data_IF_431418901255
#
_entry.id   IF_431418901255
#
_cell.length_a   1.000
_cell.length_b   1.000
_cell.length_c   1.000
_cell.angle_alpha   90.00
_cell.angle_beta   90.00
_cell.angle_gamma   90.00
#
_symmetry.space_group_name_H-M   'P 1'
#
loop_
_entity.id
_entity.type
_entity.pdbx_description
1 polymer ?
#
# COMPACT_ATOMS: atom_id res chain seq x y z
N UNK A 1 -24.94 -63.26 32.20
CA UNK A 1 -24.57 -64.95 31.95
C UNK A 1 -25.27 -64.91 30.97
N UNK A 2 -24.66 -65.75 29.42
CA UNK A 2 -25.18 -65.88 28.42
C UNK A 2 -26.46 -65.89 28.19
N UNK A 3 -27.60 -66.05 26.96
CA UNK A 3 -26.80 -66.40 25.46
C UNK A 3 -26.85 -65.43 24.29
N UNK A 4 -26.24 -65.28 23.21
CA UNK A 4 -26.18 -65.60 21.94
C UNK A 4 -27.14 -66.28 21.07
N UNK A 5 -27.80 -65.27 19.95
CA UNK A 5 -27.99 -66.50 19.20
C UNK A 5 -27.71 -65.68 17.70
N UNK A 6 -26.94 -66.42 17.11
CA UNK A 6 -26.25 -65.82 15.69
C UNK A 6 -27.51 -65.89 14.58
N UNK A 7 -27.39 -65.13 14.10
CA UNK A 7 -27.71 -65.19 11.96
C UNK A 7 -26.91 -64.76 11.51
N UNK A 8 -26.14 -65.58 10.67
CA UNK A 8 -25.69 -65.21 9.55
C UNK A 8 -25.62 -64.92 8.48
N UNK A 9 -25.44 -64.47 7.15
CA UNK A 9 -25.77 -64.25 6.09
C UNK A 9 -24.90 -63.52 5.31
N UNK A 10 -23.31 -63.41 5.40
CA UNK A 10 -22.21 -63.65 3.96
C UNK A 10 -22.87 -62.89 2.79
N UNK A 11 -22.24 -61.94 2.44
CA UNK A 11 -21.50 -61.52 0.99
C UNK A 11 -22.76 -60.60 0.28
N UNK A 12 -21.97 -59.90 0.09
CA UNK A 12 -21.23 -59.53 -1.05
C UNK A 12 -20.44 -57.81 -1.62
N UNK A 13 -19.18 -57.89 -2.01
CA UNK A 13 -18.17 -56.61 -2.06
C UNK A 13 -19.33 -55.65 -3.48
N UNK A 14 -18.92 -54.81 -2.86
CA UNK A 14 -19.13 -53.49 -3.93
C UNK A 14 -17.91 -52.17 -3.37
N UNK A 15 -16.76 -52.48 -4.03
CA UNK A 15 -15.71 -51.02 -3.86
C UNK A 15 -15.66 -50.56 -4.89
N UNK A 16 -16.79 -48.83 -4.49
CA UNK A 16 -16.66 -48.63 -4.98
C UNK A 16 -15.46 -47.53 -5.58
N UNK A 17 -14.57 -47.44 -5.55
CA UNK A 17 -13.64 -46.80 -6.13
C UNK A 17 -14.34 -45.24 -6.26
N UNK A 18 -15.02 -44.28 -5.80
CA UNK A 18 -15.23 -43.01 -6.45
C UNK A 18 -14.14 -42.21 -6.05
N UNK A 19 -13.31 -42.41 -7.03
CA UNK A 19 -12.53 -40.82 -7.30
C UNK A 19 -13.28 -39.68 -7.47
N UNK A 20 -13.10 -39.13 -6.21
CA UNK A 20 -13.80 -37.63 -6.03
C UNK A 20 -12.25 -36.81 -6.86
N UNK A 21 -12.28 -36.66 -7.76
CA UNK A 21 -11.89 -35.73 -8.71
C UNK A 21 -12.06 -34.50 -7.91
N UNK A 22 -11.16 -33.52 -7.12
CA UNK A 22 -11.16 -32.66 -7.01
C UNK A 22 -10.57 -31.64 -7.87
N UNK A 23 -11.98 -31.14 -9.03
CA UNK A 23 -11.68 -30.04 -9.68
C UNK A 23 -11.36 -28.63 -8.63
N UNK A 24 -9.77 -28.91 -8.68
CA UNK A 24 -8.99 -27.53 -7.97
C UNK A 24 -10.26 -26.38 -9.08
N UNK A 25 -11.35 -25.92 -8.89
CA UNK A 25 -11.88 -24.44 -9.31
C UNK A 25 -10.97 -23.46 -8.65
N UNK A 26 -10.00 -23.13 -9.53
CA UNK A 26 -9.47 -21.82 -9.45
C UNK A 26 -10.66 -20.95 -9.76
N UNK A 27 -10.96 -20.36 -8.25
CA UNK A 27 -11.30 -18.88 -7.93
C UNK A 27 -11.28 -18.35 -9.73
N UNK A 28 -12.22 -17.84 -10.57
CA UNK A 28 -11.49 -16.92 -11.28
C UNK A 28 -11.74 -15.61 -10.77
N UNK A 29 -10.97 -14.82 -10.53
CA UNK A 29 -10.86 -13.54 -10.19
C UNK A 29 -11.73 -12.51 -11.10
N UNK A 30 -12.46 -12.59 -10.64
CA UNK A 30 -13.69 -11.51 -11.67
C UNK A 30 -12.89 -10.15 -11.58
N UNK A 31 -13.14 -9.88 -13.14
CA UNK A 31 -12.33 -8.62 -13.03
C UNK A 31 -13.18 -7.28 -12.36
N UNK A 32 -12.30 -6.66 -11.59
CA UNK A 32 -13.11 -5.33 -11.07
C UNK A 32 -13.78 -5.03 -12.18
N UNK A 33 -14.74 -4.57 -11.70
CA UNK A 33 -15.17 -3.22 -12.26
C UNK A 33 -14.59 -1.86 -12.59
N UNK A 34 -14.72 -1.00 -13.42
CA UNK A 34 -13.84 0.16 -13.48
C UNK A 34 -14.33 1.05 -12.12
N UNK A 35 -15.60 0.76 -11.85
CA UNK A 35 -16.19 1.86 -10.83
C UNK A 35 -15.53 1.40 -9.46
N UNK A 36 -15.16 -0.14 -9.21
CA UNK A 36 -14.28 -0.46 -7.64
C UNK A 36 -13.14 0.46 -7.75
N UNK A 37 -12.51 0.74 -9.23
CA UNK A 37 -11.03 0.87 -9.26
C UNK A 37 -10.35 2.28 -8.29
N UNK A 38 -11.55 3.19 -7.57
CA UNK A 38 -11.08 4.06 -6.62
C UNK A 38 -10.04 3.76 -5.69
N UNK A 39 -9.23 4.00 -5.04
CA UNK A 39 -8.45 3.62 -3.92
C UNK A 39 -8.82 4.43 -2.67
N UNK A 40 -8.49 3.51 -1.42
CA UNK A 40 -8.87 4.08 -0.06
C UNK A 40 -7.82 3.91 0.54
N UNK A 41 -7.21 4.98 1.39
CA UNK A 41 -6.24 4.58 2.68
C UNK A 41 -6.56 5.70 3.99
N UNK A 42 -6.43 4.96 4.73
CA UNK A 42 -6.14 5.85 6.09
C UNK A 42 -4.98 5.78 6.79
N UNK A 43 -5.03 7.24 7.19
CA UNK A 43 -3.91 7.33 8.25
C UNK A 43 -4.27 8.14 9.60
N UNK A 44 -3.43 7.20 10.81
CA UNK A 44 -3.96 7.94 12.08
C UNK A 44 -2.76 8.63 12.69
N UNK A 45 -3.51 9.56 13.52
CA UNK A 45 -2.20 10.30 14.07
C UNK A 45 -3.41 11.01 15.57
N UNK A 46 -2.56 11.84 16.49
CA UNK A 46 -3.09 12.09 17.73
C UNK A 46 -3.75 13.73 17.61
N UNK A 47 -5.14 13.10 18.30
CA UNK A 47 -5.96 14.48 17.97
C UNK A 47 -5.19 15.46 18.88
N UNK A 48 -5.67 16.07 19.01
CA UNK A 48 -5.19 17.99 19.73
C UNK A 48 -6.12 17.74 20.67
N UNK A 49 -7.28 17.26 20.97
CA UNK A 49 -8.22 16.78 22.21
C UNK A 49 -8.50 15.62 22.73
N UNK A 50 -7.96 16.06 24.46
CA UNK A 50 -8.16 14.47 24.87
C UNK A 50 -7.46 13.57 24.69
N UNK A 51 -7.80 11.82 25.06
CA UNK A 51 -6.73 10.88 24.65
C UNK A 51 -7.77 9.95 23.69
N UNK A 52 -8.22 11.02 22.09
CA UNK A 52 -9.06 10.52 21.15
C UNK A 52 -7.71 10.41 20.05
N UNK A 53 -7.67 9.58 19.14
CA UNK A 53 -6.85 9.48 18.00
C UNK A 53 -7.89 9.86 16.60
N UNK A 54 -7.04 10.79 15.66
CA UNK A 54 -7.60 11.02 14.81
C UNK A 54 -7.44 10.21 13.64
N UNK A 55 -7.93 9.91 12.84
CA UNK A 55 -8.33 9.17 11.61
C UNK A 55 -8.63 9.72 10.45
N UNK A 56 -7.75 10.23 9.85
CA UNK A 56 -7.56 10.77 8.55
C UNK A 56 -7.66 9.64 7.13
N UNK A 57 -9.20 9.69 6.45
CA UNK A 57 -9.75 9.27 5.22
C UNK A 57 -9.48 9.74 3.97
N UNK A 58 -8.86 9.15 3.01
CA UNK A 58 -8.67 9.32 1.73
C UNK A 58 -9.22 8.81 0.65
N UNK A 59 -10.24 9.00 0.02
CA UNK A 59 -10.88 8.36 -1.36
C UNK A 59 -10.27 8.96 -2.54
N UNK A 60 -9.70 8.71 -3.34
CA UNK A 60 -9.14 8.97 -4.58
C UNK A 60 -9.72 8.38 -5.78
N UNK A 61 -10.69 8.90 -6.50
CA UNK A 61 -11.14 8.53 -7.93
C UNK A 61 -10.83 8.91 -8.85
N UNK A 62 -10.02 7.80 -9.69
CA UNK A 62 -9.26 8.17 -11.08
C UNK A 62 -10.25 8.21 -12.13
N UNK A 63 -10.63 9.58 -12.91
CA UNK A 63 -11.24 9.99 -14.14
C UNK A 63 -11.75 8.48 -14.83
N UNK A 64 -11.35 7.58 -15.28
CA UNK A 64 -11.44 6.94 -16.16
C UNK A 64 -12.62 4.95 -14.83
N UNK A 65 -12.54 5.56 -13.67
CA UNK A 65 -13.60 4.46 -12.75
C UNK A 65 -14.98 5.69 -12.92
N UNK A 66 -15.29 6.91 -13.84
CA UNK A 66 -16.78 7.15 -14.16
C UNK A 66 -16.96 7.79 -15.53
N UNK A 67 -17.93 7.41 -15.37
CA UNK A 67 -18.73 7.53 -16.89
C UNK A 67 -18.71 9.07 -17.05
N UNK A 68 -18.16 9.76 -18.18
CA UNK A 68 -18.30 11.27 -18.91
C UNK A 68 -19.75 11.26 -20.09
N UNK A 69 -20.39 12.27 -19.78
CA UNK A 69 -21.16 12.59 -20.68
C UNK A 69 -21.26 13.81 -21.28
N UNK A 70 -20.88 14.28 -22.84
CA UNK A 70 -20.90 15.25 -23.39
C UNK A 70 -22.23 15.86 -23.15
N UNK A 71 -21.51 17.13 -22.71
CA UNK A 71 -22.82 18.38 -22.02
C UNK A 71 -21.94 19.66 -22.60
N UNK A 72 -22.39 20.12 -24.20
CA UNK A 72 -22.51 21.46 -24.25
C UNK A 72 -20.61 20.88 -25.39
N UNK A 73 -19.52 21.74 -24.80
CA UNK A 73 -18.17 21.48 -25.26
C UNK A 73 -17.45 20.84 -24.02
N UNK A 74 -17.80 20.68 -23.19
CA UNK A 74 -17.33 19.76 -21.97
C UNK A 74 -17.60 18.12 -22.05
N UNK A 75 -17.24 17.90 -21.07
CA UNK A 75 -17.39 16.17 -20.62
C UNK A 75 -17.62 16.15 -19.45
N UNK A 76 -18.73 15.75 -18.67
CA UNK A 76 -18.97 15.33 -17.25
C UNK A 76 -19.44 14.46 -16.92
N UNK A 77 -19.15 14.07 -15.84
CA UNK A 77 -18.91 12.68 -14.58
C UNK A 77 -19.85 12.93 -13.32
N UNK A 78 -20.82 12.67 -13.15
CA UNK A 78 -21.48 13.38 -11.84
C UNK A 78 -21.45 11.82 -11.06
N UNK A 79 -21.29 12.09 -9.64
CA UNK A 79 -20.79 11.02 -8.79
C UNK A 79 -21.27 11.39 -7.34
N UNK A 80 -21.37 10.30 -6.48
CA UNK A 80 -22.45 10.17 -4.94
C UNK A 80 -20.65 9.26 -4.36
N UNK A 81 -19.78 10.04 -3.88
CA UNK A 81 -19.26 9.46 -2.96
C UNK A 81 -19.65 9.08 -1.45
N UNK A 82 -19.07 7.94 -0.83
CA UNK A 82 -19.49 7.93 0.80
C UNK A 82 -18.27 7.38 1.27
N UNK A 83 -17.75 7.87 2.32
CA UNK A 83 -16.91 7.31 3.29
C UNK A 83 -17.60 7.11 4.65
N UNK A 84 -17.44 5.84 5.38
CA UNK A 84 -18.48 5.18 6.60
C UNK A 84 -17.21 4.84 7.70
N UNK A 85 -17.02 5.47 8.73
CA UNK A 85 -16.29 4.74 9.59
C UNK A 85 -17.27 3.77 10.52
N UNK A 86 -16.93 2.47 10.62
CA UNK A 86 -17.73 1.70 11.69
C UNK A 86 -16.64 0.95 12.59
N UNK A 87 -17.01 0.62 13.87
CA UNK A 87 -16.61 -0.39 14.72
C UNK A 87 -16.52 -1.27 14.06
N UNK A 88 -15.97 -2.41 14.47
CA UNK A 88 -15.52 -4.18 14.05
C UNK A 88 -16.82 -4.60 14.32
N UNK A 89 -17.41 -4.05 14.78
CA UNK A 89 -19.18 -4.90 15.16
C UNK A 89 -20.20 -4.10 14.00
N UNK A 90 -19.72 -3.85 13.48
CA UNK A 90 -20.40 -2.85 12.16
C UNK A 90 -21.39 -1.40 12.77
N UNK A 91 -21.55 -1.18 14.03
CA UNK A 91 -22.09 0.33 14.61
C UNK A 91 -21.30 1.23 13.44
N UNK A 92 -22.55 2.36 13.01
CA UNK A 92 -21.92 3.75 12.34
C UNK A 92 -21.02 4.50 13.74
N UNK A 93 -20.04 5.03 13.61
CA UNK A 93 -19.03 6.05 14.20
C UNK A 93 -19.71 7.35 13.33
N UNK A 94 -19.38 7.57 12.36
CA UNK A 94 -19.79 8.67 11.22
C UNK A 94 -20.02 8.27 10.02
N UNK A 95 -20.34 9.29 8.91
CA UNK A 95 -20.23 9.19 7.78
C UNK A 95 -20.21 10.25 6.82
N UNK A 96 -19.78 10.50 5.81
CA UNK A 96 -19.16 11.88 5.16
C UNK A 96 -20.15 11.31 3.48
N UNK A 97 -21.13 12.52 2.79
CA UNK A 97 -21.40 11.84 1.41
C UNK A 97 -21.42 13.08 0.65
N UNK A 98 -20.62 12.57 -0.14
CA UNK A 98 -20.48 13.79 -1.23
C UNK A 98 -21.13 13.49 -2.78
N UNK A 99 -21.48 14.64 -3.10
CA UNK A 99 -22.45 14.36 -4.31
C UNK A 99 -21.56 15.27 -5.14
N UNK A 100 -21.24 14.93 -6.48
CA UNK A 100 -20.33 16.25 -6.98
C UNK A 100 -19.73 15.92 -8.90
N UNK A 101 -19.67 17.16 -9.16
CA UNK A 101 -18.71 16.54 -10.56
C UNK A 101 -17.43 16.82 -11.25
N UNK A 102 -17.38 16.22 -11.74
CA UNK A 102 -15.62 16.36 -12.87
C UNK A 102 -16.23 17.01 -13.93
N UNK A 103 -15.69 17.87 -14.30
CA UNK A 103 -15.93 18.64 -15.58
C UNK A 103 -14.43 18.75 -16.27
N UNK A 104 -14.28 18.28 -17.38
CA UNK A 104 -13.17 18.24 -18.28
C UNK A 104 -13.58 18.43 -19.46
N UNK A 105 -12.42 19.55 -20.61
CA UNK A 105 -12.46 20.10 -21.65
C UNK A 105 -12.47 19.28 -22.98
N UNK A 106 -11.82 18.30 -22.86
CA UNK A 106 -10.96 17.22 -23.33
C UNK A 106 -11.08 15.73 -23.41
N UNK A 107 -11.65 14.93 -24.16
CA UNK A 107 -12.06 13.79 -24.47
C UNK A 107 -11.09 12.46 -23.78
N UNK A 108 -9.43 13.01 -23.67
CA UNK A 108 -8.42 12.72 -23.65
C UNK A 108 -8.42 12.37 -22.42
N UNK A 109 -9.12 13.33 -21.16
CA UNK A 109 -9.01 13.27 -19.78
C UNK A 109 -10.02 12.83 -19.20
N UNK A 110 -10.54 12.35 -19.93
CA UNK A 110 -11.88 11.30 -19.50
C UNK A 110 -11.30 10.30 -18.91
N UNK A 111 -10.31 9.45 -19.70
CA UNK A 111 -9.75 8.06 -19.47
C UNK A 111 -8.35 8.09 -18.40
N UNK A 112 -8.17 9.01 -17.98
CA UNK A 112 -6.89 9.07 -17.53
C UNK A 112 -6.78 8.31 -16.44
N UNK A 113 -5.93 8.03 -16.17
CA UNK A 113 -5.14 7.05 -14.86
C UNK A 113 -4.66 7.89 -13.68
N UNK A 114 -3.77 9.41 -14.34
CA UNK A 114 -3.14 10.09 -13.30
C UNK A 114 -4.10 11.39 -12.58
N UNK A 115 -5.26 11.34 -14.09
CA UNK A 115 -6.04 12.54 -13.00
C UNK A 115 -6.92 11.85 -12.30
N UNK A 116 -7.31 12.36 -11.32
CA UNK A 116 -8.11 11.90 -9.83
C UNK A 116 -8.91 12.99 -9.46
N UNK A 117 -9.94 13.09 -8.91
CA UNK A 117 -10.46 13.65 -7.49
C UNK A 117 -10.18 12.90 -6.20
N UNK A 118 -9.39 13.84 -5.34
CA UNK A 118 -8.98 12.95 -4.26
C UNK A 118 -10.30 13.95 -2.67
N UNK A 119 -10.53 13.39 -2.29
CA UNK A 119 -11.80 13.45 -1.27
C UNK A 119 -11.00 13.21 0.09
N UNK A 120 -11.29 13.91 1.22
CA UNK A 120 -10.79 13.61 2.58
C UNK A 120 -11.91 13.42 3.58
N UNK A 121 -11.43 13.01 4.30
CA UNK A 121 -12.42 13.33 5.99
C UNK A 121 -11.60 12.54 7.02
N UNK A 122 -11.90 13.57 8.23
CA UNK A 122 -11.42 12.92 9.08
C UNK A 122 -12.25 12.57 10.53
N UNK A 123 -12.14 11.68 11.40
CA UNK A 123 -12.42 11.02 13.00
C UNK A 123 -11.93 11.13 13.47
N UNK A 124 -12.55 11.96 14.94
CA UNK A 124 -11.74 11.83 16.40
C UNK A 124 -12.57 10.72 17.16
N UNK A 125 -12.17 9.54 16.93
CA UNK A 125 -12.01 8.44 17.92
C UNK A 125 -10.94 7.95 19.07
N UNK A 126 -11.99 6.71 20.08
CA UNK A 126 -11.08 6.74 20.87
C UNK A 126 -9.95 5.44 20.12
N UNK A 127 -9.24 4.76 20.76
CA UNK A 127 -8.59 3.57 20.40
C UNK A 127 -9.42 2.07 20.10
N UNK A 128 -9.16 1.31 19.16
CA UNK A 128 -9.90 -0.07 19.48
C UNK A 128 -9.95 -0.10 17.90
N UNK A 129 -10.54 -1.14 17.31
CA UNK A 129 -10.67 -2.16 16.22
C UNK A 129 -12.04 -1.37 15.51
N UNK A 130 -11.87 -1.39 14.32
CA UNK A 130 -12.29 -0.05 13.07
C UNK A 130 -12.27 -0.93 11.77
N UNK A 131 -13.79 -0.16 11.15
CA UNK A 131 -13.52 -0.90 9.81
C UNK A 131 -14.06 0.67 8.87
N UNK A 132 -13.44 0.94 8.14
CA UNK A 132 -13.68 1.88 6.88
C UNK A 132 -14.55 1.25 5.78
N UNK A 133 -15.69 1.96 5.41
CA UNK A 133 -16.27 1.97 4.75
C UNK A 133 -16.34 2.82 3.28
N UNK A 134 -16.03 2.86 2.05
CA UNK A 134 -16.13 3.62 0.84
C UNK A 134 -16.78 3.05 0.14
N UNK A 135 -17.66 3.62 -0.85
CA UNK A 135 -18.71 3.64 -1.71
C UNK A 135 -18.47 4.69 -2.60
N UNK A 136 -18.39 4.51 -3.98
CA UNK A 136 -18.14 5.19 -5.23
C UNK A 136 -19.60 4.52 -5.73
N UNK A 137 -20.42 5.47 -6.63
CA UNK A 137 -21.40 5.36 -7.36
C UNK A 137 -21.82 6.64 -8.22
N UNK A 138 -21.71 6.31 -9.22
CA UNK A 138 -21.55 7.05 -10.92
C UNK A 138 -23.34 7.11 -11.37
N UNK A 139 -23.67 8.87 -11.16
CA UNK A 139 -24.89 9.13 -11.19
C UNK A 139 -25.74 8.94 -12.32
N UNK A 140 -24.59 8.94 -13.22
CA UNK A 140 -25.24 8.86 -14.83
C UNK A 140 -25.65 7.03 -15.66
N UNK A 141 -25.03 6.32 -15.10
CA UNK A 141 -24.69 4.82 -15.01
C UNK A 141 -25.70 3.81 -13.80
N UNK A 142 -25.31 4.41 -12.54
CA UNK A 142 -25.96 3.93 -11.06
C UNK A 142 -24.65 2.93 -10.70
N UNK A 143 -24.24 2.81 -11.66
CA UNK A 143 -22.81 1.75 -11.00
C UNK A 143 -22.23 2.49 -9.65
N UNK A 144 -22.40 1.25 -9.22
CA UNK A 144 -21.67 1.32 -7.87
C UNK A 144 -20.37 0.48 -7.45
N UNK A 145 -19.59 0.82 -6.61
CA UNK A 145 -18.28 -0.13 -6.22
C UNK A 145 -17.93 0.00 -4.74
N UNK A 146 -17.41 -0.75 -3.82
CA UNK A 146 -17.24 -0.23 -2.65
C UNK A 146 -15.52 -1.15 -2.70
N UNK A 147 -15.31 -0.64 -1.48
CA UNK A 147 -13.60 -0.70 -0.55
C UNK A 147 -13.27 -0.65 0.75
N UNK A 148 -13.49 -1.22 1.49
CA UNK A 148 -13.22 -1.48 2.76
C UNK A 148 -11.79 -1.74 3.14
N UNK A 149 -11.47 -0.52 4.04
CA UNK A 149 -10.22 -1.20 5.43
C UNK A 149 -10.30 -1.28 6.24
N UNK A 150 -9.93 -2.02 6.62
CA UNK A 150 -9.25 -2.48 8.52
C UNK A 150 -8.53 -2.08 9.34
N UNK A 151 -9.08 -1.23 10.23
CA UNK A 151 -7.92 -0.63 11.54
C UNK A 151 -7.80 -1.47 12.25
N UNK A 152 -6.91 -1.55 12.78
CA UNK A 152 -6.36 -1.94 14.57
C UNK A 152 -5.77 -0.93 15.06
N UNK A 153 -6.47 0.06 15.84
CA UNK A 153 -5.62 0.52 16.77
C UNK A 153 -5.80 0.71 18.45
N UNK A 154 -5.69 -0.72 18.49
CA UNK A 154 -5.66 -0.98 20.08
C UNK A 154 -4.67 -0.68 20.92
N UNK A 155 -3.77 -0.63 20.57
CA UNK A 155 -2.15 -0.03 20.74
C UNK A 155 -1.80 1.41 21.32
N UNK A 156 -2.91 1.79 20.71
CA UNK A 156 -2.88 3.92 20.80
C UNK A 156 -3.17 3.84 22.55
N UNK A 157 -3.91 2.91 23.49
CA UNK A 157 -4.48 3.49 24.30
C UNK A 157 -3.49 3.60 25.67
N UNK A 158 -2.25 3.34 25.33
CA UNK A 158 -1.18 3.27 26.40
C UNK A 158 -0.90 4.87 26.59
N UNK A 159 -0.63 5.11 27.58
CA UNK A 159 0.02 6.57 27.97
C UNK A 159 1.55 7.42 27.38
N UNK A 160 2.01 6.51 26.33
CA UNK A 160 2.87 5.98 25.28
C UNK A 160 2.44 5.63 24.38
N UNK A 161 2.85 5.90 23.10
CA UNK A 161 2.57 5.30 21.99
C UNK A 161 3.32 6.29 20.70
N UNK A 162 4.06 5.24 19.41
CA UNK A 162 4.04 6.39 18.49
C UNK A 162 3.29 5.59 16.96
N UNK A 163 3.02 6.27 16.15
CA UNK A 163 2.46 6.45 14.97
C UNK A 163 3.69 5.84 14.05
N UNK A 164 2.78 4.78 13.32
CA UNK A 164 3.68 4.53 12.35
C UNK A 164 4.21 5.74 11.00
N UNK A 165 5.16 6.02 10.79
CA UNK A 165 6.15 7.07 10.21
C UNK A 165 4.71 6.99 8.45
N UNK A 166 4.14 8.33 8.64
CA UNK A 166 3.44 8.62 7.27
C UNK A 166 4.27 9.36 6.17
N UNK A 167 4.83 9.08 5.27
CA UNK A 167 5.47 9.17 3.74
C UNK A 167 4.24 10.19 3.11
N UNK A 168 4.84 11.96 2.81
CA UNK A 168 3.79 12.78 2.41
C UNK A 168 4.68 13.00 0.87
N UNK A 169 3.70 13.84 0.55
CA UNK A 169 4.02 14.67 -0.83
C UNK A 169 3.26 15.71 -1.32
N UNK A 170 4.05 16.82 -2.23
CA UNK A 170 3.48 18.22 -1.93
C UNK A 170 2.21 17.83 -2.74
N UNK A 171 1.22 18.65 -2.52
CA UNK A 171 -0.08 18.34 -2.99
C UNK A 171 -0.98 20.05 -2.88
N UNK A 172 -1.12 20.40 -3.57
CA UNK A 172 -2.01 21.76 -3.30
C UNK A 172 -3.29 22.05 -2.44
N UNK A 173 -3.52 22.46 -1.40
CA UNK A 173 -4.63 22.65 -0.36
C UNK A 173 -3.84 22.19 1.00
N UNK A 174 -5.47 21.61 1.80
CA UNK A 174 -5.21 21.19 2.86
C UNK A 174 -5.92 20.08 3.18
N UNK A 175 -4.48 19.34 3.54
CA UNK A 175 -4.93 17.73 3.53
C UNK A 175 -4.61 17.09 4.86
N UNK A 176 -4.43 18.46 6.01
CA UNK A 176 -4.76 17.74 6.78
C UNK A 176 -3.31 17.43 7.33
N UNK A 177 -2.11 17.50 7.32
CA UNK A 177 -0.49 17.55 7.53
C UNK A 177 0.49 18.71 7.29
N UNK A 178 -0.69 19.70 7.55
CA UNK A 178 0.29 21.10 6.92
C UNK A 178 -0.18 21.95 5.46
N UNK A 179 -0.01 22.84 5.22
CA UNK A 179 -0.22 23.54 4.03
C UNK A 179 0.19 22.56 3.12
N UNK A 180 -0.10 22.33 2.22
CA UNK A 180 0.28 21.91 0.46
C UNK A 180 0.55 20.59 0.98
N UNK A 181 0.86 19.58 2.20
CA UNK A 181 1.15 18.67 2.45
C UNK A 181 -0.09 17.44 2.63
N UNK A 182 -0.01 16.33 1.34
CA UNK A 182 -0.46 15.49 1.30
C UNK A 182 -0.24 13.49 1.58
N UNK A 183 -0.71 13.20 2.29
CA UNK A 183 0.32 11.43 2.72
C UNK A 183 0.28 10.64 1.05
N UNK A 184 1.27 10.00 0.98
CA UNK A 184 1.06 8.72 -0.04
C UNK A 184 0.52 7.60 0.16
N UNK A 185 -0.75 7.86 -0.65
CA UNK A 185 -1.21 6.56 -0.68
C UNK A 185 -0.50 5.72 -1.33
N UNK A 186 -1.05 4.22 -0.91
CA UNK A 186 0.28 2.97 -2.01
C UNK A 186 -0.03 2.57 -3.35
N UNK A 187 0.66 2.64 -4.03
CA UNK A 187 1.07 3.00 -5.56
C UNK A 187 0.78 3.51 -5.82
N UNK A 188 1.67 4.91 -5.58
CA UNK A 188 1.80 6.34 -6.26
C UNK A 188 2.82 6.34 -6.65
N UNK A 189 3.04 6.96 -7.72
CA UNK A 189 4.53 7.90 -7.58
C UNK A 189 4.54 9.01 -7.27
N UNK A 190 5.64 9.48 -6.22
CA UNK A 190 5.79 10.43 -5.89
C UNK A 190 7.37 11.14 -6.02
N UNK A 191 7.17 12.62 -6.06
CA UNK A 191 8.06 13.24 -6.38
C UNK A 191 9.48 13.39 -5.35
N UNK A 192 10.66 12.89 -5.60
CA UNK A 192 12.13 12.77 -4.86
C UNK A 192 12.73 14.03 -5.19
N UNK A 193 12.50 14.83 -6.04
CA UNK A 193 13.58 16.17 -6.46
C UNK A 193 14.13 16.62 -5.08
N UNK A 194 12.71 16.69 -4.27
CA UNK A 194 13.50 17.94 -2.90
C UNK A 194 13.61 16.91 -1.67
N UNK A 195 13.86 15.41 -2.02
CA UNK A 195 13.98 13.67 -0.70
C UNK A 195 12.88 13.70 -0.45
N UNK A 196 12.64 12.91 0.72
CA UNK A 196 11.13 12.38 1.27
C UNK A 196 10.95 12.97 2.56
N UNK A 197 9.66 13.43 2.73
CA UNK A 197 8.76 13.98 3.93
C UNK A 197 8.10 13.00 4.65
N UNK A 198 8.35 12.75 5.68
CA UNK A 198 8.10 11.80 6.88
C UNK A 198 7.18 12.84 7.92
N UNK A 199 5.75 12.75 8.08
CA UNK A 199 5.22 12.90 9.48
C UNK A 199 5.16 11.56 10.85
N UNK A 200 5.62 12.31 11.57
CA UNK A 200 5.96 11.22 12.97
C UNK A 200 5.22 12.43 14.05
N UNK A 201 4.14 11.47 14.97
CA UNK A 201 3.31 11.63 16.11
C UNK A 201 3.36 10.60 17.03
N UNK A 202 2.90 10.75 18.01
CA UNK A 202 2.62 9.76 19.27
C UNK A 202 2.16 10.70 20.44
N UNK A 203 2.51 9.95 21.55
CA UNK A 203 1.87 10.41 23.04
C UNK A 203 3.40 9.93 23.67
N UNK A 204 3.23 11.13 24.71
CA UNK A 204 4.59 10.42 25.87
C UNK A 204 3.89 11.06 27.14
N UNK A 205 4.69 10.87 28.15
CA UNK A 205 4.44 11.57 29.58
C UNK A 205 5.06 12.72 29.33
N UNK A 206 4.58 14.08 30.14
CA UNK A 206 5.21 15.63 30.46
C UNK A 206 6.34 15.04 30.78
N UNK A 207 7.40 15.14 29.54
CA UNK A 207 9.14 15.27 30.12
C UNK A 207 9.65 15.33 28.98
N UNK A 208 11.27 15.36 29.03
CA UNK A 208 12.12 15.16 27.72
C UNK A 208 11.81 13.85 27.44
N UNK A 209 12.09 13.36 25.87
CA UNK A 209 11.79 11.97 24.97
C UNK A 209 12.81 12.68 24.08
N UNK A 210 13.05 11.25 23.53
CA UNK A 210 13.65 11.38 22.19
C UNK A 210 13.31 10.64 20.94
N UNK A 211 13.32 10.93 20.00
CA UNK A 211 12.98 10.07 18.66
C UNK A 211 14.16 9.93 18.01
N UNK A 212 14.58 8.75 17.43
CA UNK A 212 15.61 8.17 16.52
C UNK A 212 15.20 7.25 15.50
N UNK A 213 15.21 8.63 14.29
CA UNK A 213 14.60 7.49 13.11
C UNK A 213 16.04 7.32 12.41
N UNK A 214 15.71 5.98 11.48
CA UNK A 214 16.75 5.49 11.07
C UNK A 214 16.34 5.46 9.75
N UNK A 215 16.95 5.62 8.57
CA UNK A 215 16.29 5.53 7.12
C UNK A 215 17.36 4.09 6.74
N UNK A 216 16.98 3.33 6.01
CA UNK A 216 17.71 2.09 5.99
C UNK A 216 17.38 1.63 4.16
N UNK A 217 18.06 0.95 3.40
CA UNK A 217 17.94 0.46 2.18
C UNK A 217 17.35 -0.96 2.44
N UNK A 218 16.68 -1.48 1.47
CA UNK A 218 15.89 -2.97 1.76
C UNK A 218 17.02 -3.96 2.34
N UNK A 219 19.08 -3.65 2.12
CA UNK A 219 19.69 -4.33 2.57
C UNK A 219 20.26 -4.25 4.15
N UNK A 220 19.17 -3.51 4.75
CA UNK A 220 19.79 -3.23 6.26
C UNK A 220 20.49 -2.05 6.14
N UNK A 221 20.82 -1.71 5.28
CA UNK A 221 22.30 -0.74 5.12
C UNK A 221 21.80 1.09 5.59
N UNK A 222 22.44 1.50 6.64
CA UNK A 222 21.77 3.17 6.89
C UNK A 222 22.12 3.83 5.90
N UNK A 223 21.54 4.41 5.21
CA UNK A 223 21.25 5.70 4.73
C UNK A 223 21.57 6.88 5.03
N UNK A 224 20.66 7.41 6.26
CA UNK A 224 20.46 8.30 7.13
C UNK A 224 19.75 8.33 8.23
N UNK A 225 20.03 9.16 9.33
CA UNK A 225 19.73 8.94 10.29
C UNK A 225 19.10 10.46 11.13
N UNK A 226 17.75 11.04 11.99
CA UNK A 226 18.32 11.64 12.41
C UNK A 226 17.55 11.98 13.78
N UNK A 227 18.10 12.32 14.89
CA UNK A 227 17.60 12.08 16.53
C UNK A 227 17.15 13.58 16.42
N UNK A 228 15.83 13.35 16.97
CA UNK A 228 15.21 14.40 17.63
C UNK A 228 15.20 14.65 19.38
N UNK A 229 15.34 15.53 20.00
CA UNK A 229 15.19 15.29 21.76
C UNK A 229 14.40 16.65 21.62
N UNK A 230 13.08 16.56 22.74
CA UNK A 230 12.51 17.50 23.06
C UNK A 230 11.81 17.53 24.42
N UNK A 231 10.92 17.90 24.50
CA UNK A 231 10.12 18.17 26.07
C UNK A 231 8.79 18.38 25.50
N UNK A 232 7.90 17.13 26.20
CA UNK A 232 6.27 17.74 25.89
C UNK A 232 5.39 18.40 27.10
N UNK A 233 5.18 19.18 27.07
CA UNK A 233 4.24 19.67 27.99
C UNK A 233 2.41 19.20 28.17
N UNK A 234 2.25 19.07 26.95
CA UNK A 234 0.90 18.70 26.59
C UNK A 234 1.03 16.86 26.43
N UNK A 235 2.06 16.32 26.57
CA UNK A 235 1.88 14.78 26.29
C UNK A 235 1.83 14.29 24.76
N UNK A 236 1.85 15.53 23.90
CA UNK A 236 1.80 14.59 22.59
C UNK A 236 2.95 15.50 22.02
N UNK A 237 3.32 15.01 20.69
CA UNK A 237 4.39 15.44 19.95
C UNK A 237 4.29 15.53 18.36
N UNK A 238 4.17 16.07 17.37
CA UNK A 238 4.03 15.43 16.37
C UNK A 238 5.84 16.98 15.21
N UNK A 239 6.21 15.81 14.30
CA UNK A 239 7.30 16.64 13.93
C UNK A 239 7.36 15.76 12.51
N UNK A 240 7.93 16.99 11.41
CA UNK A 240 8.51 16.49 10.25
C UNK A 240 10.24 16.20 10.03
N UNK A 241 9.86 15.19 9.91
CA UNK A 241 11.33 14.41 8.97
C UNK A 241 11.57 14.20 7.50
N UNK A 242 12.77 14.84 7.26
CA UNK A 242 13.26 14.61 5.54
C UNK A 242 14.47 13.71 5.67
N UNK A 243 13.97 12.59 4.86
CA UNK A 243 15.53 12.04 4.16
C UNK A 243 15.98 12.92 2.89
N UNK A 244 16.92 13.55 2.77
CA UNK A 244 17.40 14.38 1.52
C UNK A 244 18.09 13.50 0.98
N UNK A 245 17.59 14.21 -0.53
CA UNK A 245 17.72 13.09 -2.22
C UNK A 245 19.13 12.71 -1.89
N UNK A 246 20.41 13.18 -1.34
CA UNK A 246 21.49 12.75 -1.78
C UNK A 246 22.12 11.62 -0.76
N UNK A 247 21.09 11.37 0.21
CA UNK A 247 21.15 9.94 0.93
C UNK A 247 20.09 8.98 0.14
N UNK A 248 19.33 9.37 -0.52
CA UNK A 248 18.46 7.93 -1.49
C UNK A 248 19.81 7.25 -2.01
N UNK A 249 19.45 6.22 -1.79
CA UNK A 249 20.01 4.63 -2.60
C UNK A 249 19.54 3.73 -2.90
N UNK A 250 18.89 3.32 -4.27
CA UNK A 250 17.85 2.08 -4.88
C UNK A 250 16.37 2.78 -4.20
N UNK A 251 15.61 1.97 -4.60
CA UNK A 251 14.19 2.29 -4.67
C UNK A 251 13.17 1.87 -3.36
N UNK A 252 14.12 0.34 -2.42
CA UNK A 252 13.12 0.20 -1.39
C UNK A 252 13.79 0.99 -0.29
N UNK A 253 13.37 1.84 0.90
CA UNK A 253 13.73 2.53 1.66
C UNK A 253 12.49 1.85 3.06
N UNK A 254 13.63 1.83 4.34
CA UNK A 254 13.13 1.07 5.11
C UNK A 254 12.80 2.15 6.58
N UNK A 255 11.95 2.96 6.87
CA UNK A 255 12.28 4.05 7.81
C UNK A 255 11.67 3.19 9.13
N UNK A 256 12.78 3.32 10.44
CA UNK A 256 12.78 2.87 11.61
C UNK A 256 12.16 4.12 12.08
N UNK A 257 11.30 4.28 13.00
CA UNK A 257 11.21 5.65 14.53
C UNK A 257 11.43 5.00 15.72
N UNK A 258 11.82 5.01 16.61
CA UNK A 258 11.96 4.82 17.85
C UNK A 258 12.30 5.88 18.69
N UNK A 259 10.85 5.75 19.77
CA UNK A 259 10.68 6.83 20.80
C UNK A 259 11.27 6.17 21.90
N UNK A 260 11.89 7.20 22.78
CA UNK A 260 12.22 6.60 23.73
C UNK A 260 12.21 7.83 24.78
N UNK A 261 11.38 7.23 26.04
CA UNK A 261 11.52 7.93 27.53
C UNK A 261 11.49 7.72 28.48
N UNK A 262 12.21 7.91 29.07
CA UNK A 262 12.88 6.93 30.71
C UNK A 262 13.51 5.63 30.07
N UNK A 263 12.65 4.40 30.49
CA UNK A 263 13.02 3.03 30.53
C UNK A 263 12.12 2.79 29.10
N UNK A 264 10.89 3.54 28.99
CA UNK A 264 10.13 3.56 27.70
C UNK A 264 10.51 3.40 26.56
N UNK A 265 10.87 2.71 24.95
CA UNK A 265 10.77 2.39 24.42
C UNK A 265 10.01 1.59 22.99
N UNK A 266 9.69 2.51 22.29
CA UNK A 266 8.77 1.50 21.25
C UNK A 266 9.35 1.65 19.44
N UNK A 267 9.14 0.76 18.60
CA UNK A 267 9.81 1.28 17.45
C UNK A 267 8.74 0.64 16.33
N UNK A 268 8.52 1.78 15.56
CA UNK A 268 7.61 1.74 14.45
C UNK A 268 8.48 1.91 12.97
N UNK A 269 8.01 0.30 11.93
CA UNK A 269 8.86 0.57 10.69
C UNK A 269 7.81 1.19 10.30
N UNK A 270 8.03 1.57 8.75
CA UNK A 270 7.30 1.92 7.58
C UNK A 270 8.39 0.93 6.28
N UNK A 271 7.82 0.37 5.34
CA UNK A 271 8.61 0.79 4.04
C UNK A 271 7.59 1.23 2.97
N UNK A 272 8.92 1.51 2.34
CA UNK A 272 8.59 2.43 0.85
C UNK A 272 9.28 1.90 -0.41
N UNK A 273 8.61 2.27 -1.24
CA UNK A 273 9.07 1.75 -2.19
C UNK A 273 8.59 2.89 -3.49
N UNK A 274 10.18 3.27 -4.53
CA UNK A 274 10.24 5.01 -4.99
C UNK A 274 9.96 3.94 -6.37
N UNK A 275 8.66 4.28 -7.21
CA UNK A 275 8.24 4.02 -8.15
C UNK A 275 8.92 4.79 -9.16
N UNK A 276 9.62 3.70 -10.21
CA UNK A 276 10.49 4.25 -11.25
C UNK A 276 9.82 4.07 -12.79
N UNK A 277 9.98 4.88 -13.75
CA UNK A 277 9.13 5.09 -14.71
C UNK A 277 9.79 3.77 -15.51
N UNK A 278 8.80 3.04 -16.18
CA UNK A 278 9.64 1.98 -17.26
C UNK A 278 9.98 0.95 -16.13
N UNK A 279 9.64 0.74 -15.04
CA UNK A 279 9.96 -0.64 -14.01
C UNK A 279 8.58 -0.59 -13.20
N UNK A 280 8.96 -2.56 -12.97
CA UNK A 280 7.31 -3.06 -13.06
C UNK A 280 7.18 -2.81 -11.44
N UNK A 281 5.81 -2.83 -10.77
CA UNK A 281 4.99 -2.13 -9.56
C UNK A 281 6.00 -3.33 -8.48
N UNK A 282 6.05 -4.40 -8.86
CA UNK A 282 6.41 -6.08 -8.37
C UNK A 282 7.70 -5.90 -7.64
N UNK A 283 8.86 -4.94 -8.32
CA UNK A 283 10.19 -4.76 -7.91
C UNK A 283 10.43 -3.60 -6.70
N UNK A 284 10.82 -3.75 -6.17
CA UNK A 284 11.23 -3.33 -4.91
C UNK A 284 12.48 -2.71 -4.60
N UNK A 285 13.50 -4.11 -5.03
CA UNK A 285 15.28 -3.98 -4.46
C UNK A 285 15.60 -4.36 -5.99
N UNK A 286 16.78 -3.53 -6.73
CA UNK A 286 17.05 -3.81 -8.37
C UNK A 286 18.41 -5.07 -7.54
N UNK A 287 19.05 -5.25 -6.71
CA UNK A 287 19.67 -6.62 -6.42
C UNK A 287 18.92 -8.04 -6.50
N UNK A 288 17.92 -7.83 -6.11
CA UNK A 288 17.05 -9.02 -5.84
C UNK A 288 16.17 -9.29 -7.24
N UNK A 289 16.03 -8.24 -8.32
CA UNK A 289 15.74 -8.55 -9.54
C UNK A 289 16.33 -9.26 -10.10
N UNK A 290 17.97 -8.38 -10.04
CA UNK A 290 18.98 -9.05 -10.88
C UNK A 290 19.19 -10.67 -10.90
N UNK A 291 18.81 -10.88 -9.63
CA UNK A 291 19.25 -11.96 -9.02
C UNK A 291 18.22 -13.12 -9.39
N UNK A 292 16.60 -12.71 -9.60
CA UNK A 292 15.92 -13.59 -9.94
C UNK A 292 15.98 -13.13 -11.49
N UNK A 293 16.80 -12.67 -12.11
CA UNK A 293 16.51 -12.81 -13.55
C UNK A 293 17.78 -13.95 -14.23
N UNK A 294 18.24 -14.76 -13.11
CA UNK A 294 19.35 -15.78 -13.85
C UNK A 294 18.51 -16.85 -14.26
N UNK A 295 17.15 -17.20 -14.81
CA UNK A 295 16.81 -17.87 -15.66
C UNK A 295 16.62 -17.49 -17.35
N UNK A 296 17.11 -16.21 -17.25
CA UNK A 296 16.97 -15.68 -18.90
C UNK A 296 18.12 -14.66 -19.19
N UNK A 297 18.68 -14.78 -18.28
CA UNK A 297 20.73 -14.59 -18.72
C UNK A 297 21.41 -15.36 -18.90
N UNK A 298 22.34 -14.76 -19.93
CA UNK A 298 23.22 -15.87 -20.64
C UNK A 298 24.23 -15.60 -19.91
N UNK A 299 25.71 -17.08 -19.65
CA UNK A 299 26.96 -16.27 -18.78
C UNK A 299 27.48 -14.84 -18.73
N UNK A 300 27.72 -14.59 -20.05
CA UNK A 300 28.17 -12.99 -19.94
C UNK A 300 27.24 -11.73 -19.03
N UNK A 301 26.05 -11.91 -18.94
CA UNK A 301 25.39 -10.86 -18.16
C UNK A 301 24.80 -11.40 -16.82
N UNK A 302 24.65 -12.75 -16.25
CA UNK A 302 25.79 -13.14 -15.38
C UNK A 302 26.50 -13.13 -14.48
N UNK A 303 27.92 -12.69 -15.39
CA UNK A 303 29.48 -12.22 -14.86
C UNK A 303 29.33 -10.96 -14.96
N UNK A 304 28.70 -10.23 -15.56
CA UNK A 304 28.63 -8.24 -15.65
C UNK A 304 27.79 -8.09 -13.74
N UNK A 305 26.58 -8.92 -13.62
CA UNK A 305 25.68 -9.01 -12.35
C UNK A 305 26.56 -8.93 -11.24
N UNK A 306 27.61 -10.33 -11.20
CA UNK A 306 28.67 -10.62 -10.20
C UNK A 306 30.04 -9.19 -9.82
N UNK A 307 30.28 -8.62 -11.08
CA UNK A 307 30.85 -7.47 -10.88
C UNK A 307 30.46 -5.93 -10.76
N UNK A 308 29.08 -5.32 -11.27
CA UNK A 308 28.81 -4.53 -10.97
C UNK A 308 28.72 -4.21 -9.31
N UNK A 309 29.14 -2.87 -9.47
CA UNK A 309 28.93 -2.05 -8.14
C UNK A 309 27.38 -1.45 -7.93
N UNK A 310 27.40 -2.06 -5.85
CA UNK A 310 25.42 -1.30 -5.77
C UNK A 310 24.38 -0.15 -6.79
N UNK A 311 25.77 1.07 -6.75
CA UNK A 311 25.20 1.96 -7.50
C UNK A 311 25.01 2.04 -8.45
N UNK A 312 25.36 1.03 -9.49
CA UNK A 312 25.01 0.85 -10.77
C UNK A 312 23.93 -0.35 -11.45
N UNK A 313 23.53 -1.01 -10.25
CA UNK A 313 22.35 -1.94 -10.10
C UNK A 313 21.07 -1.57 -11.12
N UNK A 314 20.65 -0.13 -11.22
CA UNK A 314 19.56 0.16 -11.73
C UNK A 314 19.97 0.47 -13.29
N UNK A 315 21.14 0.94 -13.60
CA UNK A 315 21.77 1.14 -14.96
C UNK A 315 21.74 -0.05 -15.37
N UNK A 316 22.51 -1.40 -14.72
CA UNK A 316 22.67 -2.46 -14.96
C UNK A 316 20.88 -2.99 -15.44
N UNK A 317 20.07 -3.27 -14.67
CA UNK A 317 18.90 -3.61 -15.02
C UNK A 317 18.15 -3.11 -16.39
N UNK A 318 18.06 -1.83 -16.22
CA UNK A 318 17.67 -0.75 -17.17
C UNK A 318 18.06 -1.37 -18.45
N UNK A 319 19.58 -1.82 -18.64
CA UNK A 319 20.28 -2.25 -19.49
C UNK A 319 19.58 -3.29 -20.38
N UNK A 320 19.83 -4.44 -19.27
CA UNK A 320 19.66 -5.85 -19.71
C UNK A 320 17.94 -6.21 -20.03
N UNK A 321 16.79 -5.17 -19.41
CA UNK A 321 15.43 -5.59 -19.88
C UNK A 321 15.19 -4.58 -21.14
N UNK A 322 16.18 -3.43 -21.43
CA UNK A 322 16.02 -2.75 -22.53
C UNK A 322 16.26 -3.67 -23.76
N UNK A 323 17.13 -4.52 -23.74
CA UNK A 323 17.49 -5.18 -24.74
C UNK A 323 16.92 -6.63 -24.80
N UNK A 324 15.66 -6.66 -24.12
CA UNK A 324 14.66 -7.69 -23.73
C UNK A 324 12.93 -6.90 -24.06
N UNK A 325 12.79 -5.93 -24.23
CA UNK A 325 11.80 -5.07 -24.80
C UNK A 325 11.20 -5.42 -26.29
N UNK A 326 9.87 -5.96 -26.21
CA UNK A 326 9.10 -6.67 -27.23
C UNK A 326 8.64 -4.92 -27.67
N UNK A 327 8.91 -4.18 -27.07
CA UNK A 327 8.06 -2.67 -27.82
C UNK A 327 8.59 -1.48 -26.85
N UNK A 328 9.89 -0.81 -27.79
CA UNK A 328 11.06 -0.10 -27.28
C UNK A 328 10.08 1.29 -27.11
N UNK A 329 9.09 1.13 -28.25
CA UNK A 329 8.49 2.52 -28.18
C UNK A 329 7.37 3.08 -27.46
N UNK A 330 7.24 2.11 -26.28
CA UNK A 330 6.36 2.50 -25.10
C UNK A 330 7.17 2.26 -24.01
N UNK A 331 6.70 3.12 -23.02
CA UNK A 331 7.27 3.36 -21.58
C UNK A 331 7.26 2.08 -20.90
N UNK A 332 6.43 1.36 -21.22
CA UNK A 332 5.95 -0.11 -20.49
C UNK A 332 6.67 -1.49 -20.86
N UNK A 333 7.80 -2.11 -20.11
CA UNK A 333 8.41 -3.18 -20.78
C UNK A 333 7.22 -4.26 -19.91
N UNK A 334 6.24 -4.70 -21.46
CA UNK A 334 5.49 -6.07 -20.81
C UNK A 334 5.92 -7.21 -20.70
N UNK A 335 6.78 -7.46 -21.18
CA UNK A 335 7.98 -8.73 -20.66
C UNK A 335 8.57 -8.90 -19.42
N UNK A 336 8.94 -7.60 -18.93
CA UNK A 336 9.81 -7.53 -17.96
C UNK A 336 8.25 -7.64 -16.68
N UNK A 337 6.93 -7.10 -16.90
CA UNK A 337 5.72 -7.15 -16.31
C UNK A 337 5.37 -8.29 -16.15
N UNK A 338 5.14 -9.15 -17.28
CA UNK A 338 5.07 -10.37 -16.91
C UNK A 338 5.76 -11.71 -16.49
N UNK A 339 7.34 -11.36 -16.29
CA UNK A 339 8.56 -12.39 -16.27
C UNK A 339 7.99 -11.96 -14.64
N UNK A 340 8.13 -10.97 -13.95
CA UNK A 340 7.80 -10.08 -12.29
C UNK A 340 6.48 -10.97 -11.85
N UNK A 341 5.24 -10.65 -12.53
CA UNK A 341 4.40 -11.51 -12.02
C UNK A 341 4.46 -12.64 -11.93
N UNK A 342 5.00 -13.58 -12.31
CA UNK A 342 5.73 -14.81 -12.54
C UNK A 342 6.12 -15.27 -11.57
N UNK A 343 7.36 -14.31 -11.37
CA UNK A 343 8.30 -14.60 -9.82
C UNK A 343 7.04 -14.48 -8.48
N UNK A 344 6.87 -13.22 -8.62
CA UNK A 344 5.97 -13.22 -7.45
C UNK A 344 4.57 -13.93 -7.11
N UNK A 345 4.02 -14.71 -8.35
CA UNK A 345 3.46 -16.11 -8.52
C UNK A 345 4.06 -16.93 -7.61
N UNK A 346 5.26 -17.44 -7.44
CA UNK A 346 6.07 -18.40 -7.19
C UNK A 346 6.36 -18.13 -6.19
N UNK A 347 6.46 -16.97 -5.68
CA UNK A 347 6.85 -16.79 -4.32
C UNK A 347 5.37 -16.70 -3.23
N UNK A 348 4.63 -16.69 -4.00
CA UNK A 348 3.06 -16.72 -2.84
C UNK A 348 2.49 -17.99 -2.93
N UNK A 349 2.74 -18.91 -3.57
CA UNK A 349 2.69 -20.32 -4.09
C UNK A 349 3.50 -21.36 -3.35
N UNK A 350 4.78 -21.40 -3.55
CA UNK A 350 5.63 -21.64 -4.04
C UNK A 350 7.02 -21.78 -2.72
N UNK A 351 6.53 -20.66 -1.44
CA UNK A 351 7.39 -20.54 -0.72
C UNK A 351 7.90 -21.54 0.12
N UNK A 352 9.18 -21.36 0.32
CA UNK A 352 9.42 -22.83 1.77
C UNK A 352 10.94 -22.58 2.54
N UNK A 353 11.68 -23.12 2.36
CA UNK A 353 12.95 -22.79 3.44
C UNK A 353 13.71 -21.69 2.44
N UNK A 354 13.29 -21.62 1.16
CA UNK A 354 14.41 -20.56 -0.22
C UNK A 354 12.76 -19.74 -0.58
N UNK A 355 12.96 -19.02 -1.17
CA UNK A 355 11.93 -18.29 -1.72
C UNK A 355 11.76 -19.06 -3.16
N UNK A 356 10.23 -19.03 -3.25
CA UNK A 356 9.61 -19.71 -4.21
C UNK A 356 10.14 -19.47 -5.62
N UNK A 357 10.17 -18.44 -6.12
CA UNK A 357 11.63 -18.39 -7.25
C UNK A 357 12.46 -19.16 -7.92
N UNK A 358 13.17 -19.73 -6.38
CA UNK A 358 14.24 -20.32 -6.63
C UNK A 358 14.17 -21.38 -6.88
N UNK A 359 12.65 -22.90 -6.29
CA UNK A 359 12.38 -23.95 -5.96
C UNK A 359 12.31 -24.44 -7.56
#
# INVERSE_FOLDING_TARGET
>A
MRKFNTILFLCLLFILNGNIAIAQQQRKQIPKKNIEKFSLSAFTRTANIGDSLEVLIYMRIPNFTLQYVKVDTNFVARYEAVIALQTKKGKQIGREVWQDSIIVNDYSVTNSVVRNKTLMISFAIPSGKYKVVASLMDLDTKNSGENTIKLDLSDYNKNHYLHVPILLDKAKGDWGFGKDLIPVVQNNTFNIDNGLTFYLSGKVLPNKFTLNTQFLNKAGKLLFEKTITDTSKTGIFKYIVNLPKEHIEGIGIKVKTELVQGTYSVEKTKDIVIRKVGISHLISNFDEALQQMRYILNSKERAEIKKVQSKKREELFKKLWKRRDPTPDTIVNELMNEYYKRVAYANTHFDSFIDGWQT
#
